data_IF_062588806843
#
_entry.id   IF_062588806843
#
_cell.length_a   1.000
_cell.length_b   1.000
_cell.length_c   1.000
_cell.angle_alpha   90.00
_cell.angle_beta   90.00
_cell.angle_gamma   90.00
#
_symmetry.space_group_name_H-M   'P 1'
#
loop_
_entity.id
_entity.type
_entity.pdbx_description
1 polymer ?
#
# COMPACT_ATOMS: atom_id res chain seq x y z
N UNK A 1 14.80 -6.99 32.56
CA UNK A 1 13.35 -6.76 32.79
C UNK A 1 13.57 -6.78 30.79
N UNK A 2 11.61 -7.15 31.32
CA UNK A 2 10.98 -7.78 29.90
C UNK A 2 10.69 -6.66 29.62
N UNK A 3 10.87 -6.28 28.13
CA UNK A 3 10.20 -5.21 27.32
C UNK A 3 9.40 -5.71 26.33
N UNK A 4 8.50 -4.90 26.02
CA UNK A 4 7.17 -5.67 25.03
C UNK A 4 7.54 -5.35 23.72
N UNK A 5 7.59 -6.45 22.69
CA UNK A 5 8.23 -6.47 21.78
C UNK A 5 7.52 -5.07 20.75
N UNK A 6 8.60 -4.42 20.22
CA UNK A 6 8.24 -2.86 19.21
C UNK A 6 7.72 -3.95 17.98
N UNK A 7 6.45 -2.82 17.92
CA UNK A 7 6.28 -3.24 16.33
C UNK A 7 7.08 -2.66 15.04
N UNK A 8 7.28 -3.47 14.32
CA UNK A 8 8.75 -2.98 13.17
C UNK A 8 8.28 -1.64 12.75
N UNK A 9 8.96 -0.83 12.35
CA UNK A 9 8.84 0.44 11.43
C UNK A 9 8.56 -0.08 10.72
N UNK A 10 7.65 1.30 10.54
CA UNK A 10 6.65 0.87 8.78
C UNK A 10 7.66 0.87 7.87
N UNK A 11 7.90 0.41 6.63
CA UNK A 11 8.43 0.45 5.38
C UNK A 11 8.33 1.52 4.47
N UNK A 12 9.38 2.41 4.24
CA UNK A 12 8.79 3.13 3.23
C UNK A 12 9.10 2.71 1.79
N UNK A 13 8.04 2.40 0.72
CA UNK A 13 8.12 1.29 -0.05
C UNK A 13 7.68 2.44 -1.75
N UNK A 14 8.11 2.11 -2.56
CA UNK A 14 7.87 3.12 -4.02
C UNK A 14 7.15 1.84 -4.65
N UNK A 15 6.00 2.92 -5.47
CA UNK A 15 5.62 2.28 -6.57
C UNK A 15 6.70 1.69 -8.07
N UNK A 16 6.30 0.49 -8.24
CA UNK A 16 7.22 0.13 -9.10
C UNK A 16 6.56 0.17 -10.26
N UNK A 17 5.87 -0.51 -10.72
CA UNK A 17 4.09 -0.70 -11.65
C UNK A 17 3.09 -0.03 -11.02
N UNK A 18 2.30 -0.22 -12.14
CA UNK A 18 0.88 0.26 -12.42
C UNK A 18 -0.11 -0.22 -13.28
N UNK A 19 -0.81 -1.29 -13.48
CA UNK A 19 -1.15 -1.85 -14.29
C UNK A 19 -3.37 -1.96 -13.69
N UNK A 20 -3.76 -2.10 -14.80
CA UNK A 20 -5.50 -1.83 -14.76
C UNK A 20 -5.82 -3.78 -14.82
N UNK A 21 -6.03 -4.37 -13.87
CA UNK A 21 -5.96 -5.59 -14.31
C UNK A 21 -8.11 -5.62 -14.78
N UNK A 22 -8.61 -5.18 -14.47
CA UNK A 22 -9.95 -4.40 -15.03
C UNK A 22 -10.25 -3.39 -15.69
N UNK A 23 -11.39 -2.78 -16.08
CA UNK A 23 -11.65 -1.81 -16.05
C UNK A 23 -11.65 -0.53 -14.47
N UNK A 24 -12.08 -1.55 -13.44
CA UNK A 24 -12.38 -1.28 -12.18
C UNK A 24 -11.03 -1.51 -11.50
N UNK A 25 -10.15 -2.39 -11.45
CA UNK A 25 -9.35 -2.62 -10.30
C UNK A 25 -7.72 -2.43 -11.09
N UNK A 26 -7.24 -1.91 -10.13
CA UNK A 26 -5.79 -1.15 -10.21
C UNK A 26 -4.62 -2.42 -9.48
N UNK A 27 -3.97 -2.71 -10.27
CA UNK A 27 -3.06 -3.48 -9.48
C UNK A 27 -1.49 -2.62 -9.29
N UNK A 28 -0.76 -2.63 -8.12
CA UNK A 28 0.07 -1.58 -8.27
C UNK A 28 0.86 -2.75 -7.25
N UNK A 29 2.05 -2.50 -7.86
CA UNK A 29 3.74 -3.35 -7.61
C UNK A 29 4.21 -2.19 -6.57
N UNK A 30 4.43 -2.93 -5.21
CA UNK A 30 4.78 -1.74 -4.36
C UNK A 30 6.38 -2.88 -4.11
N UNK A 31 7.40 -2.11 -3.84
CA UNK A 31 8.76 -2.50 -3.58
C UNK A 31 9.84 -1.27 -3.09
N UNK A 32 10.97 -1.76 -3.68
CA UNK A 32 11.96 -0.67 -3.04
C UNK A 32 13.06 -1.47 -2.17
N UNK A 33 14.40 -0.91 -1.82
CA UNK A 33 15.33 -0.83 -0.82
C UNK A 33 14.34 -1.39 0.19
N UNK A 34 13.84 -1.03 1.02
CA UNK A 34 13.04 -1.41 2.25
C UNK A 34 12.05 -2.71 2.26
N UNK A 35 12.02 -2.99 1.24
CA UNK A 35 11.47 -4.67 0.77
C UNK A 35 12.25 -5.84 0.69
N UNK A 36 13.73 -5.19 0.88
CA UNK A 36 14.89 -6.36 0.96
C UNK A 36 14.51 -7.53 1.65
N UNK A 37 14.79 -6.98 3.03
CA UNK A 37 13.90 -7.94 3.66
C UNK A 37 12.89 -8.69 4.38
N UNK A 38 11.92 -8.27 3.29
CA UNK A 38 10.40 -8.61 3.37
C UNK A 38 10.22 -9.98 3.39
N UNK A 39 9.32 -10.72 4.75
CA UNK A 39 9.58 -11.64 4.92
C UNK A 39 8.98 -13.16 3.56
N UNK A 40 9.31 -14.22 3.04
CA UNK A 40 8.35 -14.59 1.88
C UNK A 40 7.47 -15.24 2.38
N UNK A 41 6.85 -15.59 1.42
CA UNK A 41 5.63 -16.41 1.71
C UNK A 41 4.46 -15.65 1.98
N UNK A 42 3.96 -14.73 1.51
CA UNK A 42 3.40 -13.57 2.17
C UNK A 42 1.53 -13.86 1.89
N UNK A 43 2.00 -14.06 0.46
CA UNK A 43 0.46 -13.90 -0.45
C UNK A 43 -0.49 -14.68 0.39
N UNK A 44 -1.28 -13.47 0.20
CA UNK A 44 -3.01 -13.98 1.02
C UNK A 44 -2.77 -13.51 2.44
N UNK A 45 -1.59 -12.53 2.69
CA UNK A 45 -1.20 -12.02 3.99
C UNK A 45 -1.77 -10.59 3.95
N UNK A 46 -1.79 -9.73 4.48
CA UNK A 46 -1.98 -7.94 4.44
C UNK A 46 -1.33 -7.35 4.95
N UNK A 47 -1.09 -6.20 4.38
CA UNK A 47 -0.41 -4.92 4.72
C UNK A 47 -1.40 -4.16 4.97
N UNK A 48 -0.47 -2.72 5.95
CA UNK A 48 -1.31 -1.77 6.23
C UNK A 48 -0.95 -0.03 5.61
N UNK A 49 -1.31 0.21 4.55
CA UNK A 49 -0.99 1.39 4.12
C UNK A 49 -1.29 3.26 4.55
N UNK A 50 -0.07 3.86 4.99
CA UNK A 50 -0.49 4.88 5.58
C UNK A 50 -0.77 5.69 4.68
N UNK A 51 -1.60 6.42 4.64
CA UNK A 51 -2.36 7.02 3.73
C UNK A 51 -1.99 8.62 4.59
N UNK A 52 -1.87 9.54 3.24
CA UNK A 52 -1.78 10.96 3.56
C UNK A 52 -3.16 11.29 4.25
N UNK A 53 -2.88 12.29 5.71
CA UNK A 53 -4.34 12.78 6.76
C UNK A 53 -4.86 13.26 6.22
N UNK A 54 -6.41 13.19 6.37
CA UNK A 54 -7.65 14.06 6.30
C UNK A 54 -7.62 15.37 6.44
N UNK A 55 -7.78 16.60 5.51
CA UNK A 55 -8.17 17.89 5.77
C UNK A 55 -7.97 17.85 7.07
N UNK A 56 -7.33 18.63 7.88
CA UNK A 56 -7.67 19.22 8.46
C UNK A 56 -6.97 18.23 9.54
N UNK A 57 -6.39 17.23 9.54
CA UNK A 57 -6.21 16.28 10.48
C UNK A 57 -4.67 16.05 10.56
N UNK A 58 -3.84 15.60 11.33
CA UNK A 58 -2.31 15.29 11.66
C UNK A 58 -1.62 13.59 11.25
N UNK A 59 -2.84 13.21 11.75
CA UNK A 59 -2.73 11.85 11.74
C UNK A 59 -2.78 11.26 10.12
N UNK A 60 -2.24 10.08 9.96
CA UNK A 60 -2.41 8.89 9.25
C UNK A 60 -3.44 8.72 8.11
N UNK A 61 -4.27 8.12 7.85
CA UNK A 61 -5.26 7.55 7.16
C UNK A 61 -4.95 5.72 7.07
N UNK A 62 -4.87 4.61 7.86
CA UNK A 62 -4.39 3.75 7.85
C UNK A 62 -5.68 2.31 7.30
N UNK A 63 -5.02 2.04 5.95
CA UNK A 63 -5.88 1.29 5.41
C UNK A 63 -5.34 -0.07 5.28
N UNK A 64 -6.06 -1.54 5.13
CA UNK A 64 -5.29 -2.70 5.17
C UNK A 64 -6.32 -3.37 3.57
N UNK A 65 -4.93 -4.14 3.12
CA UNK A 65 -4.98 -4.68 1.81
C UNK A 65 -4.51 -5.69 1.86
N UNK A 66 -4.78 -6.75 1.06
CA UNK A 66 -4.22 -7.96 1.09
C UNK A 66 -3.41 -8.11 -0.22
N UNK A 67 -1.94 -8.70 0.42
CA UNK A 67 -0.93 -9.14 -0.61
C UNK A 67 -1.68 -10.01 -1.73
N UNK A 68 -1.60 -9.41 -3.09
CA UNK A 68 -2.32 -10.31 -4.46
C UNK A 68 -1.10 -11.56 -5.07
N UNK A 69 0.04 -10.80 -4.84
CA UNK A 69 1.22 -11.60 -4.96
C UNK A 69 2.57 -11.04 -4.58
N UNK A 70 3.66 -11.98 -4.71
CA UNK A 70 4.56 -11.33 -3.82
C UNK A 70 6.08 -11.75 -5.10
N UNK A 71 6.97 -10.89 -5.00
CA UNK A 71 8.10 -11.42 -6.04
C UNK A 71 9.04 -10.64 -5.23
N UNK A 72 10.71 -11.10 -5.02
CA UNK A 72 11.72 -10.89 -4.23
C UNK A 72 11.93 -9.51 -3.84
N UNK A 73 11.75 -8.58 -3.43
CA UNK A 73 11.59 -7.42 -2.85
C UNK A 73 10.49 -6.39 -3.38
N UNK A 74 9.74 -7.48 -3.58
CA UNK A 74 7.87 -6.39 -4.24
C UNK A 74 6.98 -7.20 -4.02
N UNK A 75 5.62 -6.72 -3.54
CA UNK A 75 4.47 -7.25 -3.89
C UNK A 75 3.71 -6.45 -4.63
N UNK A 76 2.16 -7.28 -5.21
CA UNK A 76 1.54 -6.71 -5.76
C UNK A 76 0.06 -6.63 -5.05
N UNK A 77 -0.60 -5.02 -4.78
CA UNK A 77 -1.65 -5.10 -4.44
C UNK A 77 -2.69 -4.68 -5.17
N UNK A 78 -4.16 -5.18 -5.20
CA UNK A 78 -5.08 -4.45 -5.91
C UNK A 78 -6.02 -3.29 -5.24
N UNK A 79 -6.49 -2.56 -5.99
CA UNK A 79 -7.20 -1.25 -5.25
C UNK A 79 -8.97 -1.68 -6.30
N UNK A 80 -9.81 -1.61 -5.81
CA UNK A 80 -10.87 -1.11 -6.56
C UNK A 80 -11.49 0.09 -6.78
N UNK A 81 -10.83 0.48 -7.42
CA UNK A 81 -11.38 2.09 -8.36
C UNK A 81 -12.54 2.54 -8.49
N UNK A 82 -13.42 2.50 -7.05
CA UNK A 82 -14.61 2.43 -6.66
C UNK A 82 -14.59 3.87 -6.09
N UNK A 83 -16.21 4.72 -6.72
CA UNK A 83 -16.15 5.98 -6.44
C UNK A 83 -15.37 7.50 -6.98
N UNK A 84 -14.30 6.60 -7.46
CA UNK A 84 -12.85 7.37 -7.59
C UNK A 84 -13.61 9.08 -8.84
N UNK A 85 -14.82 8.61 -9.88
CA UNK A 85 -15.63 9.53 -10.67
C UNK A 85 -16.71 10.41 -9.95
N UNK A 86 -17.30 9.96 -9.00
CA UNK A 86 -17.76 10.39 -8.53
C UNK A 86 -17.39 11.49 -6.77
N UNK A 87 -16.42 11.10 -6.63
CA UNK A 87 -15.33 11.70 -5.77
C UNK A 87 -15.73 11.19 -4.45
N UNK A 88 -16.43 9.90 -4.11
CA UNK A 88 -17.06 9.15 -2.98
C UNK A 88 -15.77 8.04 -2.65
N UNK A 89 -14.81 8.07 -3.26
CA UNK A 89 -13.37 7.16 -3.04
C UNK A 89 -12.38 7.98 -1.57
N UNK A 90 -12.61 6.74 -1.26
CA UNK A 90 -11.97 6.95 -0.17
C UNK A 90 -10.57 7.15 -0.26
N UNK A 91 -9.33 7.13 1.01
CA UNK A 91 -8.02 7.72 0.85
C UNK A 91 -7.60 7.13 0.16
N UNK A 92 -7.71 5.47 0.25
CA UNK A 92 -6.59 4.48 0.01
C UNK A 92 -6.78 4.59 -1.74
N UNK A 93 -8.13 4.33 -2.14
CA UNK A 93 -8.72 4.40 -3.85
C UNK A 93 -8.19 5.77 -4.28
N UNK A 94 -8.27 6.99 -3.63
CA UNK A 94 -8.06 8.17 -4.24
C UNK A 94 -6.13 8.05 -4.44
N UNK A 95 -5.36 8.09 -3.45
CA UNK A 95 -3.86 7.51 -4.05
C UNK A 95 -3.82 6.71 -4.65
N UNK A 96 -4.25 5.73 -4.75
CA UNK A 96 -4.02 4.69 -5.91
C UNK A 96 -4.46 4.95 -7.28
N UNK A 97 -5.47 5.69 -7.17
CA UNK A 97 -5.61 5.78 -8.84
C UNK A 97 -4.51 7.40 -9.13
N UNK A 98 -4.34 7.68 -8.69
CA UNK A 98 -3.37 9.20 -8.83
C UNK A 98 -1.54 8.50 -8.68
N UNK A 99 -1.22 7.44 -8.35
CA UNK A 99 0.19 6.77 -8.12
C UNK A 99 0.48 6.61 -9.32
N UNK A 100 2.11 6.91 -9.26
CA UNK A 100 2.60 6.86 -10.49
C UNK A 100 4.13 5.95 -9.85
N UNK A 101 4.35 5.23 -10.69
CA UNK A 101 5.80 4.50 -10.50
C UNK A 101 7.01 5.98 -9.78
N UNK A 102 7.35 5.63 -8.76
CA UNK A 102 8.51 6.62 -7.97
C UNK A 102 7.52 6.81 -6.99
N UNK A 103 6.61 7.19 -6.68
CA UNK A 103 6.10 7.56 -5.66
C UNK A 103 5.97 6.33 -4.54
N UNK A 104 6.04 7.31 -3.13
CA UNK A 104 6.11 6.27 -1.72
C UNK A 104 5.09 6.93 -0.89
N UNK A 105 5.20 5.83 -0.36
CA UNK A 105 3.83 5.26 0.52
C UNK A 105 4.89 4.67 1.94
N UNK A 106 3.97 4.23 3.21
CA UNK A 106 4.75 4.20 4.19
C UNK A 106 3.87 2.91 4.46
N UNK A 107 4.32 2.20 5.28
CA UNK A 107 3.75 0.27 4.70
C UNK A 107 4.10 -0.49 6.23
N UNK A 108 3.38 -0.25 6.74
CA UNK A 108 3.35 -1.46 8.35
C UNK A 108 3.00 -3.11 7.89
#
# INVERSE_FOLDING_TARGET
MAQAPKRPAPRNVEVLARRMVTPNMLRLTLGGTEMADFPEGQEGGYVKLRLPPAEGSEKPQVRTYTIRAQRDGAIDVDFALHGVNSGEAGPATRWAAEARPGDRIEMG
#
